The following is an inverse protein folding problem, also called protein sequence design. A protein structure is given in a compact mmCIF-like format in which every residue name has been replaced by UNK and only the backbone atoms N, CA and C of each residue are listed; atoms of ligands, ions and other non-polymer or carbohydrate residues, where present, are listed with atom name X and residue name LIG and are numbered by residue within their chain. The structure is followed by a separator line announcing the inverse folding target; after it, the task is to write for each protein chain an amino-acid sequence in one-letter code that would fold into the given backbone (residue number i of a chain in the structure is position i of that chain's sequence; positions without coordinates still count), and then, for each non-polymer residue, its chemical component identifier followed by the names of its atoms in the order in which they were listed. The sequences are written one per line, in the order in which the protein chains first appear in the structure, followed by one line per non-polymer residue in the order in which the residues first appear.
data_IF_511279574382
#
_entry.id   IF_511279574382
#
_cell.length_a   1.000
_cell.length_b   1.000
_cell.length_c   1.000
_cell.angle_alpha   90.00
_cell.angle_beta   90.00
_cell.angle_gamma   90.00
#
_symmetry.space_group_name_H-M   'P 1'
#
loop_
_entity.id
_entity.type
_entity.pdbx_description
1 polymer ?
#
# COMPACT_ATOMS: atom_id res chain seq x y z
N UNK A 1 3.94 32.91 23.86
CA UNK A 1 3.83 31.57 24.67
C UNK A 1 4.04 30.30 23.66
N UNK A 2 5.59 30.20 23.05
CA UNK A 2 5.60 28.98 22.62
C UNK A 2 5.50 27.65 22.88
N UNK A 3 4.50 27.00 22.80
CA UNK A 3 3.80 25.78 23.61
C UNK A 3 5.23 24.78 23.32
N UNK A 4 5.49 24.37 24.22
CA UNK A 4 6.42 23.47 24.28
C UNK A 4 5.97 22.22 23.45
N UNK A 5 6.05 21.42 21.76
CA UNK A 5 5.45 20.82 20.96
C UNK A 5 6.00 19.55 21.83
N UNK A 6 5.26 18.55 21.79
CA UNK A 6 6.42 17.32 22.96
C UNK A 6 7.05 16.46 21.52
N UNK A 7 8.44 16.68 21.49
CA UNK A 7 9.03 15.90 20.28
C UNK A 7 8.70 14.35 20.29
N UNK A 8 8.30 14.35 19.26
CA UNK A 8 8.02 12.58 18.16
C UNK A 8 9.34 11.85 18.29
N UNK A 9 9.67 11.26 18.70
CA UNK A 9 11.26 10.86 18.55
C UNK A 9 11.04 10.11 17.26
N UNK A 10 10.06 9.44 16.97
CA UNK A 10 9.71 8.88 15.44
C UNK A 10 9.18 9.68 14.06
N UNK A 11 9.20 11.11 14.68
CA UNK A 11 9.03 11.76 13.54
C UNK A 11 9.52 13.58 14.00
N UNK A 12 10.89 13.19 13.97
CA UNK A 12 11.71 14.68 14.54
C UNK A 12 11.98 15.51 13.63
N UNK A 13 11.26 16.06 12.20
CA UNK A 13 10.97 16.40 11.34
C UNK A 13 9.26 17.02 10.89
N UNK A 14 8.60 16.48 11.58
CA UNK A 14 7.14 16.47 10.98
C UNK A 14 7.24 16.28 9.81
N UNK A 15 7.17 15.09 9.69
CA UNK A 15 7.34 14.98 7.69
C UNK A 15 5.47 14.69 7.79
N UNK A 16 4.90 14.36 8.82
CA UNK A 16 3.94 13.98 8.83
C UNK A 16 2.85 15.37 8.43
N UNK A 17 3.24 16.35 9.14
CA UNK A 17 3.06 17.76 8.62
C UNK A 17 3.01 18.08 7.24
N UNK A 18 3.86 17.42 5.95
CA UNK A 18 4.13 17.92 5.42
C UNK A 18 2.85 16.71 3.83
N UNK A 19 2.65 15.79 4.14
CA UNK A 19 1.55 14.73 3.74
C UNK A 19 0.14 15.69 3.64
N UNK A 20 -0.35 15.30 2.40
CA UNK A 20 -1.71 15.66 2.33
C UNK A 20 -2.78 15.22 3.41
N UNK A 21 -4.10 15.56 3.64
CA UNK A 21 -5.01 14.85 4.41
C UNK A 21 -5.47 13.70 3.58
N UNK A 22 -5.20 13.17 1.69
CA UNK A 22 -5.76 11.96 2.14
C UNK A 22 -4.62 10.85 2.07
N UNK A 23 -3.52 11.54 1.82
CA UNK A 23 -2.14 10.53 2.41
C UNK A 23 -2.11 10.42 3.39
N UNK A 24 -2.35 11.06 4.35
CA UNK A 24 -2.67 10.88 6.12
C UNK A 24 -3.86 9.97 5.96
N UNK A 25 -4.80 10.00 5.61
CA UNK A 25 -5.75 8.91 5.41
C UNK A 25 -5.52 7.58 4.70
N UNK A 26 -4.75 7.63 4.03
CA UNK A 26 -4.15 6.15 3.26
C UNK A 26 -3.10 5.85 4.43
N UNK A 27 -2.06 6.67 4.61
CA UNK A 27 -1.59 5.89 6.04
C UNK A 27 -2.14 5.34 6.74
N UNK A 28 -3.29 5.89 7.28
CA UNK A 28 -3.89 5.58 8.77
C UNK A 28 -4.94 4.14 8.38
N UNK A 29 -5.21 4.19 6.80
CA UNK A 29 -6.25 2.92 6.51
C UNK A 29 -5.18 1.29 6.84
N UNK A 30 -3.87 1.69 6.22
CA UNK A 30 -3.18 0.90 5.64
C UNK A 30 -2.49 0.22 7.26
N UNK A 31 -2.06 1.53 8.35
CA UNK A 31 -1.66 1.07 9.45
C UNK A 31 -2.78 -0.06 10.76
N UNK A 32 -4.30 0.88 10.35
CA UNK A 32 -5.15 0.03 11.07
C UNK A 32 -5.02 -1.84 10.31
N UNK A 33 -5.47 -1.45 9.08
CA UNK A 33 -5.03 -3.16 8.34
C UNK A 33 -4.06 -4.23 9.48
N UNK A 34 -3.02 -3.26 9.03
CA UNK A 34 -1.46 -4.00 9.81
C UNK A 34 -1.44 -4.70 11.15
N UNK A 35 -2.13 -3.33 12.35
CA UNK A 35 -2.31 -3.81 13.42
C UNK A 35 -3.18 -4.78 13.93
N UNK A 36 -3.99 -4.74 13.46
CA UNK A 36 -5.31 -5.61 13.53
C UNK A 36 -5.29 -6.64 13.19
N UNK A 37 -4.83 -7.24 11.39
CA UNK A 37 -4.92 -7.90 10.99
C UNK A 37 -3.22 -8.62 11.04
N UNK A 38 -2.78 -7.99 10.67
CA UNK A 38 -0.90 -8.58 9.93
C UNK A 38 -0.41 -9.22 11.28
N UNK A 39 0.08 -7.77 12.48
CA UNK A 39 0.90 -8.17 13.63
C UNK A 39 0.48 -9.34 14.36
N UNK A 40 -0.71 -9.35 14.72
CA UNK A 40 -1.49 -10.28 15.87
C UNK A 40 -1.35 -12.07 15.02
N UNK A 41 -0.72 -12.41 13.89
CA UNK A 41 -0.83 -13.66 12.57
C UNK A 41 0.41 -13.69 12.10
N UNK A 42 1.38 -13.03 12.00
CA UNK A 42 2.32 -12.96 10.80
C UNK A 42 3.00 -13.76 11.38
N UNK A 43 3.63 -13.77 12.92
CA UNK A 43 4.73 -14.77 13.07
C UNK A 43 3.94 -15.87 13.10
N UNK A 44 3.03 -16.81 13.33
CA UNK A 44 2.48 -18.05 13.13
C UNK A 44 2.85 -18.53 11.39
N UNK A 45 2.50 -17.37 10.91
CA UNK A 45 2.74 -17.40 9.26
C UNK A 45 3.60 -17.87 8.83
N UNK A 46 4.95 -17.08 9.23
CA UNK A 46 6.00 -17.20 9.20
C UNK A 46 6.54 -18.21 9.50
N UNK A 47 6.28 -18.69 10.82
CA UNK A 47 6.83 -20.46 11.74
C UNK A 47 6.40 -21.27 10.59
N UNK A 48 5.34 -21.20 9.55
CA UNK A 48 4.56 -22.43 9.17
C UNK A 48 5.49 -22.42 7.33
N UNK A 49 6.04 -21.15 6.96
CA UNK A 49 6.59 -21.29 6.02
C UNK A 49 5.00 -20.76 4.65
N UNK A 50 4.28 -20.20 5.47
CA UNK A 50 2.81 -19.94 4.91
C UNK A 50 2.83 -18.51 4.27
N UNK A 51 2.41 -18.04 3.27
CA UNK A 51 2.21 -17.00 2.93
C UNK A 51 0.37 -16.86 3.16
N UNK A 52 0.13 -15.69 4.04
CA UNK A 52 -1.58 -15.46 4.54
C UNK A 52 -2.07 -15.31 3.01
N UNK A 53 -2.90 -16.10 2.13
CA UNK A 53 -3.60 -15.58 0.84
C UNK A 53 -5.08 -15.32 1.08
N UNK A 54 -5.68 -15.67 2.26
CA UNK A 54 -7.04 -14.98 3.24
C UNK A 54 -6.66 -13.50 3.02
N UNK A 55 -5.72 -12.95 2.96
CA UNK A 55 -5.50 -11.52 3.10
C UNK A 55 -5.74 -10.55 2.40
N UNK A 56 -5.52 -11.47 0.38
CA UNK A 56 -5.76 -10.92 -1.03
C UNK A 56 -6.71 -9.97 -0.99
N UNK A 57 -8.15 -10.69 -1.27
CA UNK A 57 -9.35 -9.97 -0.64
C UNK A 57 -9.51 -8.39 -0.24
N UNK A 58 -8.55 -8.33 0.91
CA UNK A 58 -8.84 -7.19 1.86
C UNK A 58 -8.10 -6.19 1.47
N UNK A 59 -6.90 -6.34 0.65
CA UNK A 59 -6.15 -6.09 0.19
C UNK A 59 -6.43 -4.81 -1.35
N UNK A 60 -7.33 -6.03 -2.02
CA UNK A 60 -7.88 -5.21 -2.79
C UNK A 60 -8.99 -4.21 -2.82
N UNK A 61 -10.06 -4.82 -1.23
CA UNK A 61 -10.42 -4.10 -0.77
C UNK A 61 -10.64 -2.58 -0.60
N UNK A 62 -9.41 -2.80 -0.26
CA UNK A 62 -8.34 -1.46 0.75
C UNK A 62 -7.72 -0.39 -0.71
N UNK A 63 -7.77 -1.36 -1.83
CA UNK A 63 -7.60 -0.27 -3.11
C UNK A 63 -5.69 -0.52 -2.77
N UNK A 64 -5.17 -1.52 -2.79
CA UNK A 64 -3.66 -1.39 -2.24
C UNK A 64 -3.08 -1.90 -3.68
N UNK A 65 -4.01 -2.77 -4.44
CA UNK A 65 -3.15 -3.30 -5.45
C UNK A 65 -3.19 -2.69 -6.58
N UNK A 66 -2.39 -2.29 -7.52
CA UNK A 66 -2.44 -1.25 -8.33
C UNK A 66 -2.39 0.25 -7.72
N UNK A 67 -2.20 0.69 -6.41
CA UNK A 67 -2.33 1.43 -5.99
C UNK A 67 -1.41 2.49 -6.69
N UNK A 68 -0.29 2.29 -6.83
CA UNK A 68 0.23 3.26 -7.53
C UNK A 68 0.09 3.73 -9.44
N UNK A 69 -1.49 2.64 -10.19
CA UNK A 69 -1.32 3.23 -11.51
C UNK A 69 -2.33 4.49 -11.55
N UNK A 70 -2.52 5.08 -12.52
CA UNK A 70 -3.49 6.07 -12.94
C UNK A 70 -4.56 5.13 -13.32
N UNK A 71 -5.82 5.74 -12.52
CA UNK A 71 -7.18 4.93 -12.93
C UNK A 71 -7.83 5.67 -13.72
N UNK A 72 -7.41 6.53 -14.69
CA UNK A 72 -7.50 6.41 -16.18
C UNK A 72 -6.07 7.53 -16.73
N UNK A 73 -6.27 7.77 -18.37
CA UNK A 73 -5.59 8.83 -18.74
C UNK A 73 -5.66 9.92 -18.28
N UNK A 74 -4.34 10.66 -17.58
CA UNK A 74 -4.60 11.91 -16.86
C UNK A 74 -5.54 12.13 -15.27
N UNK A 75 -5.55 10.92 -15.08
CA UNK A 75 -5.59 10.61 -13.43
C UNK A 75 -4.31 9.85 -12.73
N UNK A 76 -4.00 10.87 -12.09
CA UNK A 76 -2.64 11.05 -11.05
C UNK A 76 -2.87 9.78 -10.36
N UNK A 77 -3.32 8.58 -10.01
CA UNK A 77 -3.45 7.52 -9.35
C UNK A 77 -3.13 8.12 -7.96
N UNK A 78 -3.54 6.91 -6.99
CA UNK A 78 -2.71 7.33 -5.86
C UNK A 78 -1.31 7.53 -5.86
N UNK A 79 -0.52 9.19 -6.01
CA UNK A 79 0.63 8.84 -6.41
C UNK A 79 1.62 8.93 -5.33
N UNK A 80 2.91 8.78 -5.77
CA UNK A 80 4.16 8.00 -5.23
C UNK A 80 4.56 7.64 -4.07
N UNK A 81 4.16 9.40 -3.22
CA UNK A 81 3.97 9.30 -1.64
C UNK A 81 2.87 8.03 -1.44
N UNK A 82 1.80 8.14 -1.68
CA UNK A 82 0.64 7.40 -1.16
C UNK A 82 1.04 6.01 -0.91
N UNK A 83 1.39 5.57 -2.66
CA UNK A 83 2.22 4.33 -2.54
C UNK A 83 3.73 3.83 -1.62
N UNK A 84 4.30 5.04 -1.54
CA UNK A 84 5.72 4.78 -0.24
C UNK A 84 4.84 4.38 1.38
N UNK A 85 3.76 5.46 1.23
CA UNK A 85 3.33 5.01 2.61
C UNK A 85 2.40 3.66 3.22
N UNK A 86 1.16 3.23 1.81
CA UNK A 86 1.43 2.20 1.67
C UNK A 86 2.19 0.91 1.91
N UNK A 87 3.79 1.12 1.58
CA UNK A 87 4.90 -0.16 1.27
C UNK A 87 5.49 0.13 3.14
N UNK A 88 5.13 1.48 3.67
CA UNK A 88 5.80 1.67 4.75
C UNK A 88 4.87 1.16 5.82
N UNK A 89 3.58 0.98 6.11
CA UNK A 89 2.88 0.49 6.86
C UNK A 89 2.74 -1.23 6.59
N UNK A 90 2.58 -1.46 5.42
CA UNK A 90 2.29 -2.91 5.37
C UNK A 90 3.75 -3.30 5.61
N UNK A 91 5.27 -3.06 5.44
CA UNK A 91 6.50 -3.64 5.52
C UNK A 91 6.49 -3.25 7.27
N UNK A 92 6.17 -2.44 8.24
CA UNK A 92 6.03 -2.24 9.77
C UNK A 92 5.59 -3.71 10.00
N UNK A 93 4.33 -4.23 9.35
CA UNK A 93 4.43 -5.50 9.79
C UNK A 93 4.83 -7.06 8.92
N UNK A 94 5.06 -6.79 7.70
CA UNK A 94 5.58 -8.33 7.54
C UNK A 94 6.27 -7.41 5.83
N UNK A 95 7.45 -7.49 5.58
CA UNK A 95 8.21 -7.48 4.37
C UNK A 95 7.52 -8.43 3.18
N UNK A 96 7.50 -10.01 3.61
CA UNK A 96 6.51 -10.53 2.34
C UNK A 96 5.36 -10.50 2.08
N UNK A 97 4.52 -9.37 2.73
CA UNK A 97 3.20 -9.00 2.48
C UNK A 97 3.59 -7.42 1.65
N UNK A 98 4.25 -6.84 1.93
CA UNK A 98 4.57 -5.48 1.27
C UNK A 98 5.07 -6.46 -0.26
N UNK A 99 6.37 -6.92 -0.34
CA UNK A 99 6.38 -7.55 -1.49
C UNK A 99 5.61 -8.23 -3.15
N UNK A 100 4.51 -8.86 -1.93
CA UNK A 100 3.37 -9.21 -2.65
C UNK A 100 2.74 -8.31 -3.59
N UNK A 101 2.20 -6.74 -2.59
CA UNK A 101 1.65 -5.91 -2.96
C UNK A 101 2.80 -5.06 -4.18
N UNK A 102 3.87 -5.03 -3.71
CA UNK A 102 4.83 -4.56 -4.66
C UNK A 102 5.16 -5.08 -6.02
N UNK A 103 5.23 -6.56 -6.21
CA UNK A 103 4.89 -7.31 -7.24
C UNK A 103 3.70 -7.13 -7.93
N UNK A 104 2.68 -7.54 -7.37
CA UNK A 104 1.58 -7.22 -8.08
C UNK A 104 1.24 -6.11 -8.67
N UNK A 105 1.58 -4.72 -8.01
CA UNK A 105 0.78 -3.64 -8.63
C UNK A 105 1.96 -3.37 -9.63
N UNK A 106 3.97 -2.95 -9.17
CA UNK A 106 4.76 -2.15 -10.35
C UNK A 106 5.50 -3.40 -10.89
N UNK A 107 5.58 -4.80 -10.30
CA UNK A 107 6.12 -5.13 -11.67
C UNK A 107 5.36 -6.58 -12.43
N UNK A 108 3.68 -6.65 -11.94
CA UNK A 108 2.67 -7.36 -13.06
C UNK A 108 2.14 -6.22 -13.88
N UNK A 109 1.28 -5.45 -13.18
CA UNK A 109 0.15 -4.67 -13.06
C UNK A 109 0.83 -3.39 -14.03
N UNK A 110 1.48 -2.44 -13.40
CA UNK A 110 2.29 -1.45 -14.13
C UNK A 110 3.15 -1.79 -15.46
N UNK A 111 3.71 -2.62 -15.86
CA UNK A 111 4.41 -3.07 -17.56
C UNK A 111 3.13 -2.97 -18.32
N UNK A 112 2.06 -3.74 -17.79
CA UNK A 112 0.60 -3.64 -18.50
C UNK A 112 -0.17 -2.77 -18.90
N UNK A 113 -0.26 -1.74 -18.03
CA UNK A 113 -0.62 -0.36 -18.24
C UNK A 113 0.23 0.21 -19.08
N UNK A 114 1.73 0.47 -18.74
CA UNK A 114 2.67 1.23 -19.49
C UNK A 114 2.81 0.74 -20.95
N UNK A 115 3.28 -0.71 -21.08
CA UNK A 115 3.39 -1.34 -22.41
C UNK A 115 2.77 -2.38 -22.66
N UNK A 116 1.57 -2.31 -22.30
CA UNK A 116 0.51 -3.16 -23.33
C UNK A 116 -0.15 -2.22 -24.37
N UNK A 117 -1.19 -3.47 -25.19
CA UNK A 117 -2.20 -2.72 -25.85
C UNK A 117 -3.25 -2.57 -24.85
N UNK A 118 -4.64 -1.38 -25.54
CA UNK A 118 -5.76 -1.47 -24.79
C UNK A 118 -6.37 -3.01 -24.70
N UNK A 119 -6.28 -3.87 -25.41
CA UNK A 119 -6.67 -4.85 -25.28
C UNK A 119 -6.37 -5.75 -24.13
N UNK A 120 -5.00 -5.70 -23.78
CA UNK A 120 -4.11 -5.85 -22.96
C UNK A 120 -4.68 -5.55 -21.05
N UNK A 121 -4.61 -4.45 -21.33
CA UNK A 121 -5.10 -3.30 -20.23
C UNK A 121 -6.29 -3.63 -20.00
N UNK A 122 -7.51 -3.67 -20.76
CA UNK A 122 -8.59 -4.45 -20.43
C UNK A 122 -8.93 -5.57 -20.29
N UNK A 123 -8.51 -6.05 -20.64
CA UNK A 123 -8.55 -7.92 -20.44
C UNK A 123 -7.56 -8.21 -18.94
N UNK A 124 -6.84 -7.57 -18.30
CA UNK A 124 -6.49 -8.09 -17.56
C UNK A 124 -6.12 -7.55 -15.81
N UNK A 125 -6.03 -6.25 -16.31
CA UNK A 125 -5.88 -4.71 -14.90
C UNK A 125 -6.84 -5.12 -14.07
N UNK A 126 -8.28 -5.44 -14.53
CA UNK A 126 -9.65 -5.19 -13.94
C UNK A 126 -9.45 -6.32 -13.00
N UNK A 127 -8.92 -7.76 -13.33
CA UNK A 127 -8.92 -9.26 -12.86
C UNK A 127 -7.98 -8.61 -11.55
N UNK A 128 -6.59 -8.52 -11.77
CA UNK A 128 -5.58 -8.01 -11.06
C UNK A 128 -5.71 -6.80 -9.84
N UNK A 129 -6.78 -6.58 -9.80
CA UNK A 129 -7.01 -5.18 -8.89
C UNK A 129 -8.15 -6.00 -7.58
N UNK A 130 -8.89 -6.86 -8.45
CA UNK A 130 -9.70 -7.73 -7.45
C UNK A 130 -9.45 -8.90 -6.42
#
# INVERSE_FOLDING_TARGET
MEANMPVRPDDLFDVRALLTDEERAVQEAVARFTDTRVVPAIGDAFDAGRFPREWIPELAQLGLLGASLPVRDGDAGRGAVSYGLICQELERGDSGLRSFVSVQSSLCMYPIHAYGSDEQRQRWLPEMMT
#
